data_IF_574946195065
#
_entry.id   IF_574946195065
#
_cell.length_a   1.000
_cell.length_b   1.000
_cell.length_c   1.000
_cell.angle_alpha   90.00
_cell.angle_beta   90.00
_cell.angle_gamma   90.00
#
_symmetry.space_group_name_H-M   'P 1'
#
loop_
_entity.id
_entity.type
_entity.pdbx_description
1 polymer ?
#
# COMPACT_ATOMS: atom_id res chain seq x y z
N UNK A 1 -14.60 13.69 -28.44
CA UNK A 1 -14.06 13.08 -29.45
C UNK A 1 -15.43 12.23 -30.31
N UNK A 2 -15.56 10.97 -29.41
CA UNK A 2 -16.75 10.20 -30.47
C UNK A 2 -18.01 10.72 -30.85
N UNK A 3 -18.99 11.63 -29.92
CA UNK A 3 -19.36 13.20 -30.03
C UNK A 3 -19.46 13.88 -31.06
N UNK A 4 -18.09 14.59 -31.37
CA UNK A 4 -17.90 15.37 -32.12
C UNK A 4 -17.79 14.67 -33.62
N UNK A 5 -17.63 13.55 -33.53
CA UNK A 5 -17.57 12.58 -34.95
C UNK A 5 -19.00 12.30 -35.21
N UNK A 6 -19.89 11.99 -34.25
CA UNK A 6 -21.13 11.49 -34.68
C UNK A 6 -22.37 12.81 -34.50
N UNK A 7 -22.53 13.65 -33.87
CA UNK A 7 -23.06 14.60 -33.66
C UNK A 7 -23.10 15.94 -35.02
N UNK A 8 -22.33 15.44 -35.74
CA UNK A 8 -21.89 16.10 -36.97
C UNK A 8 -23.42 15.96 -37.69
N UNK A 9 -23.70 17.22 -38.83
CA UNK A 9 -24.92 17.28 -40.13
C UNK A 9 -25.40 16.47 -40.32
N UNK A 10 -24.44 14.78 -41.24
CA UNK A 10 -24.43 13.96 -41.84
C UNK A 10 -25.52 12.54 -40.88
N UNK A 11 -25.93 13.19 -39.82
CA UNK A 11 -26.97 12.41 -38.85
C UNK A 11 -26.16 11.24 -38.53
N UNK A 12 -24.28 10.88 -38.22
CA UNK A 12 -23.80 9.65 -37.76
C UNK A 12 -24.73 9.03 -36.82
N UNK A 13 -25.17 10.00 -35.41
CA UNK A 13 -25.82 8.94 -34.35
C UNK A 13 -26.91 8.00 -34.52
N UNK A 14 -27.80 8.71 -35.65
CA UNK A 14 -28.78 8.27 -36.16
C UNK A 14 -28.82 6.79 -36.87
N UNK A 15 -27.90 7.02 -37.67
CA UNK A 15 -27.58 5.72 -38.38
C UNK A 15 -26.89 4.48 -37.75
N UNK A 16 -26.32 5.21 -36.57
CA UNK A 16 -25.69 4.29 -35.54
C UNK A 16 -26.47 3.33 -35.06
N UNK A 17 -27.91 4.18 -34.20
CA UNK A 17 -29.08 3.79 -33.65
C UNK A 17 -29.64 2.96 -34.92
N UNK A 18 -29.82 3.18 -35.88
CA UNK A 18 -30.59 2.22 -36.93
C UNK A 18 -29.49 1.14 -37.25
N UNK A 19 -28.14 1.03 -36.81
CA UNK A 19 -27.42 -0.41 -37.54
C UNK A 19 -27.21 -1.12 -36.08
N UNK A 20 -27.39 -0.57 -35.08
CA UNK A 20 -27.04 -0.74 -33.29
C UNK A 20 -28.81 -1.69 -33.36
N UNK A 21 -30.03 -1.01 -33.74
CA UNK A 21 -31.04 -1.62 -33.71
C UNK A 21 -31.11 -2.78 -34.41
N UNK A 22 -30.16 -3.65 -35.51
CA UNK A 22 -30.41 -4.59 -36.08
C UNK A 22 -30.52 -5.91 -35.54
N UNK A 23 -29.95 -5.62 -34.01
CA UNK A 23 -30.22 -6.43 -33.03
C UNK A 23 -31.06 -6.07 -32.20
N UNK A 24 -32.64 -6.56 -31.93
CA UNK A 24 -33.84 -6.25 -31.12
C UNK A 24 -33.47 -5.36 -29.94
N UNK A 25 -32.30 -6.45 -28.74
CA UNK A 25 -32.22 -5.73 -27.84
C UNK A 25 -31.74 -4.39 -27.69
N UNK A 26 -31.19 -3.51 -29.05
CA UNK A 26 -30.10 -2.42 -28.89
C UNK A 26 -31.39 -1.33 -29.78
N UNK A 27 -32.71 -1.94 -30.10
CA UNK A 27 -33.47 -0.92 -31.25
C UNK A 27 -33.96 -0.28 -30.25
N UNK A 28 -33.57 1.17 -30.76
CA UNK A 28 -34.49 2.50 -30.28
C UNK A 28 -36.06 2.76 -30.51
N UNK A 29 -36.87 3.18 -29.56
CA UNK A 29 -37.89 3.70 -29.74
C UNK A 29 -37.95 5.07 -30.13
N UNK A 30 -39.15 5.26 -30.79
CA UNK A 30 -38.91 6.88 -31.46
C UNK A 30 -39.20 7.91 -30.81
N UNK A 31 -39.60 7.26 -29.84
CA UNK A 31 -39.33 8.55 -28.13
C UNK A 31 -38.04 8.63 -27.73
N UNK A 32 -37.63 7.58 -27.77
CA UNK A 32 -35.76 7.63 -27.14
C UNK A 32 -35.11 8.42 -28.52
N UNK A 33 -35.14 8.18 -29.43
CA UNK A 33 -34.41 8.67 -30.83
C UNK A 33 -34.94 10.11 -30.37
N UNK A 34 -36.10 10.84 -30.32
CA UNK A 34 -36.66 12.01 -29.78
C UNK A 34 -35.41 12.78 -28.96
N UNK A 35 -35.91 12.28 -27.76
CA UNK A 35 -35.18 11.89 -26.34
C UNK A 35 -33.91 12.43 -27.14
N UNK A 36 -32.90 11.72 -27.63
CA UNK A 36 -31.71 12.01 -27.76
C UNK A 36 -30.79 13.08 -28.91
N UNK A 37 -32.38 13.30 -30.15
CA UNK A 37 -32.56 14.66 -30.28
C UNK A 37 -32.30 16.27 -29.99
N UNK A 38 -33.82 15.84 -28.72
CA UNK A 38 -33.65 17.20 -27.90
C UNK A 38 -32.19 17.95 -26.90
N UNK A 39 -31.10 16.49 -27.31
CA UNK A 39 -29.98 16.98 -26.46
C UNK A 39 -29.40 18.50 -27.20
N UNK A 40 -29.34 18.17 -28.33
CA UNK A 40 -28.89 19.48 -29.25
C UNK A 40 -29.25 20.85 -28.63
N UNK A 41 -29.99 21.19 -27.54
CA UNK A 41 -31.00 22.25 -26.66
C UNK A 41 -30.11 22.50 -25.68
N UNK A 42 -29.22 21.41 -25.02
CA UNK A 42 -28.54 21.60 -24.36
C UNK A 42 -27.26 22.36 -24.61
N UNK A 43 -26.56 23.33 -23.86
CA UNK A 43 -25.62 24.16 -24.08
C UNK A 43 -24.06 23.29 -24.39
N UNK A 44 -24.39 21.88 -23.31
CA UNK A 44 -23.17 20.77 -23.97
C UNK A 44 -23.53 19.71 -24.13
N UNK A 45 -25.12 19.39 -24.77
CA UNK A 45 -26.14 18.26 -24.60
C UNK A 45 -25.19 17.44 -26.39
N UNK A 46 -24.86 16.13 -26.13
CA UNK A 46 -24.93 15.43 -27.24
C UNK A 46 -25.70 14.51 -27.47
N UNK A 47 -26.65 14.44 -28.91
CA UNK A 47 -27.46 12.95 -29.33
C UNK A 47 -26.26 11.70 -29.34
N UNK A 48 -25.58 11.70 -29.93
CA UNK A 48 -24.23 10.87 -29.73
C UNK A 48 -24.45 9.99 -28.30
N UNK A 49 -23.78 11.17 -27.01
CA UNK A 49 -23.85 10.79 -26.04
C UNK A 49 -24.56 10.08 -24.94
N UNK A 50 -26.58 10.36 -25.38
CA UNK A 50 -27.53 10.25 -24.85
C UNK A 50 -28.22 8.83 -25.25
N UNK A 51 -27.46 8.73 -27.11
CA UNK A 51 -27.49 6.90 -27.42
C UNK A 51 -26.87 6.26 -26.95
N UNK A 52 -25.43 6.99 -26.66
CA UNK A 52 -24.40 5.82 -26.13
C UNK A 52 -24.79 5.13 -24.82
N UNK A 53 -25.13 6.28 -23.62
CA UNK A 53 -25.73 5.73 -22.23
C UNK A 53 -26.64 5.01 -22.56
N UNK A 54 -27.83 5.02 -23.41
CA UNK A 54 -29.29 4.03 -23.83
C UNK A 54 -28.39 2.52 -24.03
N UNK A 55 -27.62 2.64 -24.77
CA UNK A 55 -27.16 1.40 -25.33
C UNK A 55 -26.11 0.34 -24.38
N UNK A 56 -25.26 1.51 -23.68
CA UNK A 56 -25.11 1.20 -22.09
C UNK A 56 -25.46 0.76 -21.16
N UNK A 57 -26.80 1.63 -20.40
CA UNK A 57 -27.74 0.59 -20.20
C UNK A 57 -28.76 -0.73 -20.48
N UNK A 58 -28.31 -1.03 -21.97
CA UNK A 58 -28.71 -2.35 -22.80
C UNK A 58 -27.39 -2.98 -22.59
N UNK A 59 -26.62 -2.88 -21.57
CA UNK A 59 -25.53 -3.97 -22.00
C UNK A 59 -24.77 -3.68 -23.31
N UNK A 60 -24.74 -2.55 -23.97
CA UNK A 60 -24.00 -2.71 -25.19
C UNK A 60 -22.60 -3.44 -25.31
N UNK A 61 -21.75 -4.09 -25.70
CA UNK A 61 -20.56 -4.29 -25.42
C UNK A 61 -19.68 -3.53 -26.41
N UNK A 62 -18.30 -2.68 -26.25
CA UNK A 62 -17.41 -2.19 -26.78
C UNK A 62 -17.66 -3.08 -28.25
N UNK A 63 -17.28 -4.17 -28.27
CA UNK A 63 -16.94 -4.89 -29.47
C UNK A 63 -17.63 -4.80 -30.19
N UNK A 64 -19.26 -4.89 -29.87
CA UNK A 64 -20.50 -5.11 -30.91
C UNK A 64 -20.79 -3.71 -31.46
N UNK A 65 -20.41 -2.27 -30.59
CA UNK A 65 -20.36 -0.82 -31.11
C UNK A 65 -19.50 -0.67 -31.99
N UNK A 66 -17.92 -1.41 -31.71
CA UNK A 66 -16.65 -1.26 -32.97
C UNK A 66 -18.09 -1.48 -33.92
N UNK A 67 -17.92 -3.20 -34.12
CA UNK A 67 -18.99 -3.68 -35.15
C UNK A 67 -19.74 -2.74 -36.02
N UNK A 68 -20.49 -1.85 -35.41
CA UNK A 68 -21.52 -1.40 -36.09
C UNK A 68 -21.05 0.28 -36.83
N UNK A 69 -19.93 0.27 -36.05
CA UNK A 69 -19.07 1.84 -36.64
C UNK A 69 -17.93 1.44 -37.99
N UNK A 70 -17.79 0.31 -38.22
CA UNK A 70 -17.16 -0.33 -39.10
C UNK A 70 -18.37 -0.69 -40.41
N UNK A 71 -19.16 -1.30 -39.87
CA UNK A 71 -20.20 -1.41 -40.72
C UNK A 71 -20.86 -0.20 -41.81
N UNK A 72 -20.77 0.83 -40.55
CA UNK A 72 -21.24 2.24 -41.11
C UNK A 72 -19.57 3.17 -41.91
N UNK A 73 -18.80 2.43 -42.09
CA UNK A 73 -17.45 2.97 -42.44
C UNK A 73 -16.80 3.84 -41.89
N UNK A 74 -17.32 4.49 -40.62
CA UNK A 74 -16.82 5.54 -39.64
C UNK A 74 -15.17 4.89 -39.42
N UNK A 75 -14.08 5.14 -39.90
CA UNK A 75 -12.91 4.33 -39.28
C UNK A 75 -11.72 5.60 -38.89
N UNK A 76 -12.48 6.86 -38.77
CA UNK A 76 -12.12 7.77 -37.61
C UNK A 76 -12.51 7.34 -35.99
N UNK A 77 -14.12 6.95 -36.01
CA UNK A 77 -14.48 6.98 -34.98
C UNK A 77 -14.20 5.39 -33.78
N UNK A 78 -13.85 4.34 -35.09
CA UNK A 78 -13.04 3.21 -35.05
C UNK A 78 -11.78 3.29 -34.28
N UNK A 79 -10.92 4.32 -34.85
CA UNK A 79 -9.52 4.99 -33.92
C UNK A 79 -9.99 5.32 -33.15
N UNK A 80 -10.45 6.18 -32.63
CA UNK A 80 -11.09 7.04 -31.69
C UNK A 80 -11.23 5.75 -30.08
N UNK A 81 -12.08 4.95 -30.86
CA UNK A 81 -12.83 3.72 -29.52
C UNK A 81 -11.82 3.02 -29.49
N UNK A 82 -10.97 2.56 -30.06
CA UNK A 82 -9.62 1.53 -30.54
C UNK A 82 -8.38 1.93 -29.41
N UNK A 83 -8.02 3.54 -29.86
CA UNK A 83 -7.17 4.48 -29.03
C UNK A 83 -7.52 4.13 -27.77
N UNK A 84 -9.32 4.59 -27.22
CA UNK A 84 -9.38 4.73 -25.65
C UNK A 84 -9.41 3.60 -25.42
N UNK A 85 -9.96 2.43 -25.76
CA UNK A 85 -8.78 1.30 -25.35
C UNK A 85 -7.28 0.97 -25.16
N UNK A 86 -7.00 1.17 -25.76
CA UNK A 86 -5.27 1.36 -25.77
C UNK A 86 -5.01 2.16 -24.40
N UNK A 87 -5.42 2.97 -24.46
CA UNK A 87 -5.08 3.74 -23.16
C UNK A 87 -5.47 3.56 -21.56
N UNK A 88 -6.90 2.66 -21.95
CA UNK A 88 -7.37 1.61 -20.61
C UNK A 88 -6.32 0.99 -20.03
N UNK A 89 -5.09 0.34 -20.51
CA UNK A 89 -4.61 -0.43 -19.66
C UNK A 89 -3.14 0.05 -18.89
N UNK A 90 -3.06 0.81 -17.69
CA UNK A 90 -2.32 1.54 -16.76
C UNK A 90 -1.80 0.48 -16.27
N UNK A 91 -0.07 0.55 -16.07
CA UNK A 91 0.49 -0.33 -14.65
C UNK A 91 0.58 0.52 -13.58
N UNK A 92 0.08 0.57 -12.99
CA UNK A 92 -0.05 1.72 -11.45
C UNK A 92 0.72 0.86 -10.56
N UNK A 93 1.49 -0.22 -10.73
CA UNK A 93 2.60 -0.87 -9.60
C UNK A 93 3.37 -1.46 -10.66
N UNK A 94 4.94 -0.69 -10.54
CA UNK A 94 5.99 -1.25 -11.75
C UNK A 94 6.98 -2.26 -10.91
N UNK A 95 7.37 -3.04 -11.45
CA UNK A 95 8.38 -4.13 -10.25
C UNK A 95 9.73 -3.48 -10.72
N UNK A 96 10.73 -3.55 -9.17
CA UNK A 96 11.97 -3.22 -8.69
C UNK A 96 13.38 -4.24 -8.85
N UNK A 97 13.97 -3.55 -9.65
CA UNK A 97 14.98 -4.25 -9.23
C UNK A 97 15.74 -4.76 -7.76
N UNK A 98 16.30 -5.52 -7.63
CA UNK A 98 16.56 -6.44 -6.16
C UNK A 98 18.01 -7.35 -6.54
N UNK A 99 18.57 -6.95 -5.14
CA UNK A 99 19.72 -7.80 -4.98
C UNK A 99 19.59 -8.66 -3.94
N UNK A 100 19.63 -9.93 -4.12
CA UNK A 100 19.25 -10.77 -3.22
C UNK A 100 20.45 -11.76 -2.81
N UNK A 101 20.48 -12.70 -1.45
CA UNK A 101 21.66 -13.81 -1.47
C UNK A 101 21.10 -14.87 -1.94
N UNK A 102 21.80 -15.73 -2.28
CA UNK A 102 21.09 -17.31 -2.81
C UNK A 102 20.81 -17.90 -2.12
N UNK A 103 19.87 -18.78 -2.41
CA UNK A 103 18.90 -19.84 -2.02
C UNK A 103 17.42 -18.75 -1.42
N UNK A 104 17.64 -17.52 -1.34
CA UNK A 104 15.94 -16.76 -0.90
C UNK A 104 15.29 -16.38 -2.37
N UNK A 105 14.12 -16.45 -1.70
CA UNK A 105 12.71 -16.29 -2.64
C UNK A 105 12.79 -14.70 -3.23
N UNK A 106 12.34 -14.67 -3.99
CA UNK A 106 12.65 -12.88 -4.73
C UNK A 106 10.67 -13.09 -5.13
N UNK A 107 10.71 -11.90 -4.59
CA UNK A 107 8.84 -11.64 -5.41
C UNK A 107 8.98 -10.12 -6.21
N UNK A 108 8.44 -10.07 -7.36
CA UNK A 108 8.31 -9.13 -7.76
C UNK A 108 7.01 -8.99 -8.48
N UNK A 109 6.39 -7.22 -8.14
CA UNK A 109 5.01 -7.18 -8.25
C UNK A 109 4.61 -5.99 -9.21
N UNK A 110 3.81 -6.33 -10.05
CA UNK A 110 3.44 -5.88 -10.89
C UNK A 110 1.63 -5.73 -11.39
N UNK A 111 0.75 -4.10 -11.35
CA UNK A 111 -0.29 -3.91 -10.86
C UNK A 111 -0.82 -3.38 -12.27
N UNK A 112 -2.10 -3.81 -12.91
CA UNK A 112 -2.33 -2.79 -14.05
C UNK A 112 -3.87 -2.70 -14.10
N UNK A 113 -4.09 -1.44 -14.00
CA UNK A 113 -5.77 -1.35 -14.06
C UNK A 113 -6.23 -1.08 -15.09
N UNK A 114 -7.76 -1.36 -15.68
CA UNK A 114 -7.98 -1.50 -16.86
C UNK A 114 -9.57 -1.81 -17.09
N UNK A 115 -9.97 -2.34 -18.36
CA UNK A 115 -11.11 -2.85 -18.74
C UNK A 115 -10.99 -4.74 -18.10
N UNK A 116 -12.44 -5.25 -17.39
CA UNK A 116 -12.26 -6.37 -16.64
C UNK A 116 -12.11 -7.36 -17.49
N UNK A 117 -10.78 -8.13 -17.34
CA UNK A 117 -10.55 -9.35 -17.77
C UNK A 117 -9.19 -9.17 -18.30
N UNK A 118 -8.59 -8.19 -17.40
CA UNK A 118 -6.76 -8.48 -17.42
C UNK A 118 -6.34 -9.46 -16.56
N UNK A 119 -5.44 -9.84 -17.87
CA UNK A 119 -4.57 -11.54 -17.86
C UNK A 119 -2.68 -10.52 -17.61
N UNK A 120 -2.59 -11.15 -16.80
CA UNK A 120 -0.81 -11.09 -16.79
C UNK A 120 0.09 -12.50 -16.98
N UNK A 121 1.13 -11.53 -17.61
CA UNK A 121 2.50 -12.68 -17.83
C UNK A 121 3.97 -12.28 -17.67
N UNK A 122 4.04 -13.08 -16.97
CA UNK A 122 5.88 -12.71 -16.92
C UNK A 122 7.52 -13.07 -17.65
N UNK A 123 7.68 -12.24 -18.10
CA UNK A 123 8.92 -12.65 -18.86
C UNK A 123 10.44 -12.81 -18.09
N UNK A 124 11.21 -13.78 -18.48
CA UNK A 124 12.88 -13.69 -17.87
C UNK A 124 13.08 -13.52 -19.42
N UNK A 125 14.69 -12.52 -19.37
CA UNK A 125 14.75 -12.12 -20.78
C UNK A 125 13.63 -11.98 -21.97
N UNK A 126 14.01 -12.97 -22.67
CA UNK A 126 13.05 -13.20 -24.20
C UNK A 126 12.11 -14.19 -23.70
N UNK A 127 12.26 -15.21 -22.72
CA UNK A 127 11.10 -16.31 -22.59
C UNK A 127 10.23 -16.10 -21.23
N UNK A 128 9.12 -16.61 -22.19
CA UNK A 128 7.86 -16.54 -21.10
C UNK A 128 7.92 -17.33 -19.56
N UNK A 129 8.02 -16.69 -18.28
CA UNK A 129 7.88 -17.86 -16.98
C UNK A 129 6.93 -18.67 -17.32
N UNK A 130 7.03 -20.14 -17.01
CA UNK A 130 5.31 -20.98 -17.10
C UNK A 130 4.54 -20.49 -15.74
N UNK A 131 2.97 -20.68 -16.24
CA UNK A 131 2.46 -20.48 -15.46
C UNK A 131 2.59 -18.86 -14.58
N UNK A 132 3.04 -17.67 -14.58
CA UNK A 132 3.55 -16.86 -14.49
C UNK A 132 2.41 -16.04 -14.84
N UNK A 133 1.09 -16.13 -14.68
CA UNK A 133 -0.18 -15.41 -15.11
C UNK A 133 -0.92 -14.24 -13.89
N UNK A 134 0.30 -14.23 -12.51
CA UNK A 134 -0.45 -13.37 -11.68
C UNK A 134 0.27 -12.52 -11.78
N UNK A 135 -0.10 -10.82 -11.00
CA UNK A 135 0.20 -10.05 -10.71
C UNK A 135 1.53 -9.96 -9.81
N UNK A 136 2.03 -10.92 -9.02
CA UNK A 136 3.10 -11.12 -8.44
C UNK A 136 3.90 -12.45 -8.98
N UNK A 137 5.01 -12.28 -9.09
CA UNK A 137 6.30 -13.20 -9.47
C UNK A 137 6.51 -13.65 -8.51
N UNK A 138 6.43 -14.90 -7.92
CA UNK A 138 7.69 -15.73 -6.99
C UNK A 138 9.05 -16.14 -7.68
N UNK A 139 9.56 -15.67 -7.47
CA UNK A 139 10.97 -16.63 -8.05
C UNK A 139 11.86 -16.76 -7.05
N UNK A 140 11.89 -18.63 -6.80
CA UNK A 140 12.74 -19.37 -5.70
C UNK A 140 14.11 -19.45 -6.54
N UNK A 141 14.99 -18.66 -6.13
CA UNK A 141 16.32 -18.28 -6.37
C UNK A 141 17.28 -19.69 -5.61
N UNK A 142 17.12 -20.88 -6.23
CA UNK A 142 18.08 -21.96 -5.84
C UNK A 142 19.02 -22.71 -7.26
N UNK A 143 19.41 -21.81 -7.70
CA UNK A 143 20.25 -22.26 -8.95
C UNK A 143 21.65 -21.12 -8.94
N UNK A 144 22.34 -21.79 -9.67
CA UNK A 144 23.93 -21.54 -9.21
C UNK A 144 24.28 -19.69 -9.69
N UNK A 145 25.11 -19.45 -9.33
CA UNK A 145 25.48 -17.73 -9.26
C UNK A 145 26.12 -17.57 -10.52
N UNK A 146 25.58 -16.61 -11.64
CA UNK A 146 26.13 -16.00 -12.51
C UNK A 146 24.97 -15.09 -13.75
N UNK A 147 24.09 -15.53 -13.38
CA UNK A 147 22.80 -14.83 -14.05
C UNK A 147 22.22 -13.64 -13.64
N UNK A 148 22.22 -12.42 -13.47
CA UNK A 148 21.33 -11.58 -13.45
C UNK A 148 20.60 -11.14 -14.32
N UNK A 149 18.92 -11.54 -13.67
CA UNK A 149 17.96 -12.27 -15.20
C UNK A 149 17.09 -10.58 -15.13
N UNK A 150 16.76 -10.62 -15.82
CA UNK A 150 16.03 -9.02 -16.40
C UNK A 150 14.51 -9.80 -16.61
N UNK A 151 13.68 -9.27 -15.30
CA UNK A 151 11.98 -9.36 -15.43
C UNK A 151 11.08 -8.88 -16.17
N UNK A 152 10.39 -8.41 -17.19
CA UNK A 152 8.96 -7.59 -17.18
C UNK A 152 7.76 -8.03 -17.41
N UNK A 153 6.58 -7.50 -16.80
CA UNK A 153 5.45 -7.99 -16.76
C UNK A 153 4.64 -7.52 -18.09
N UNK A 154 3.58 -8.30 -18.64
CA UNK A 154 2.74 -7.94 -19.62
C UNK A 154 1.51 -8.01 -18.91
N UNK A 155 0.87 -6.87 -19.11
CA UNK A 155 -0.44 -6.68 -18.63
C UNK A 155 -1.39 -6.69 -20.27
N UNK A 156 -2.35 -7.71 -20.40
CA UNK A 156 -3.24 -7.85 -21.37
C UNK A 156 -4.46 -7.65 -21.25
N UNK A 157 -5.17 -7.02 -22.09
CA UNK A 157 -6.80 -7.53 -22.47
C UNK A 157 -7.21 -7.43 -24.01
N UNK A 158 -7.69 -9.04 -24.69
CA UNK A 158 -7.52 -9.26 -25.88
C UNK A 158 -6.83 -8.85 -26.38
N UNK A 159 -6.53 -7.86 -27.43
CA UNK A 159 -5.42 -7.52 -28.45
C UNK A 159 -4.48 -6.45 -27.77
N UNK A 160 -4.95 -5.50 -26.39
CA UNK A 160 -4.77 -4.83 -25.79
C UNK A 160 -3.39 -5.27 -24.61
N UNK A 161 -2.34 -4.27 -24.95
CA UNK A 161 -1.35 -4.70 -24.02
C UNK A 161 -0.46 -3.64 -23.32
N UNK A 162 0.28 -3.53 -22.12
CA UNK A 162 1.25 -2.91 -21.87
C UNK A 162 2.41 -3.37 -21.15
N UNK A 163 3.23 -3.28 -21.19
CA UNK A 163 4.49 -4.09 -20.80
C UNK A 163 5.07 -3.11 -19.27
N UNK A 164 5.82 -3.34 -18.36
CA UNK A 164 6.16 -2.69 -17.32
C UNK A 164 7.49 -2.30 -17.36
N UNK A 165 8.47 -1.86 -16.45
CA UNK A 165 9.25 -1.21 -16.87
C UNK A 165 10.13 -3.06 -16.70
N UNK A 166 11.44 -3.00 -16.80
CA UNK A 166 12.14 -3.82 -16.69
C UNK A 166 12.53 -3.69 -15.29
N UNK A 167 12.92 -4.82 -14.39
CA UNK A 167 13.38 -5.60 -12.88
C UNK A 167 14.45 -6.03 -13.16
N UNK A 168 15.32 -5.77 -12.50
CA UNK A 168 16.95 -6.91 -12.42
C UNK A 168 16.95 -7.57 -11.41
N UNK A 169 17.23 -8.57 -11.43
CA UNK A 169 17.53 -9.56 -9.76
C UNK A 169 18.85 -9.85 -10.20
N UNK A 170 19.72 -9.24 -9.02
CA UNK A 170 21.07 -9.63 -8.74
C UNK A 170 21.59 -10.52 -7.53
N UNK A 171 22.02 -11.78 -7.91
CA UNK A 171 22.22 -12.85 -6.65
C UNK A 171 23.50 -12.87 -6.35
N UNK A 172 23.85 -12.24 -5.04
CA UNK A 172 24.87 -12.20 -4.55
C UNK A 172 25.48 -13.41 -3.41
N UNK A 173 26.75 -13.60 -3.33
CA UNK A 173 27.47 -14.79 -2.58
C UNK A 173 27.49 -14.30 -0.87
N UNK A 174 26.76 -15.66 0.01
CA UNK A 174 28.02 -15.38 1.12
C UNK A 174 29.37 -15.83 1.42
N UNK A 175 30.05 -14.12 1.41
CA UNK A 175 31.64 -14.61 1.79
C UNK A 175 32.04 -15.20 3.68
N UNK A 176 30.81 -16.19 3.86
CA UNK A 176 31.28 -16.70 5.64
C UNK A 176 31.01 -17.88 5.40
N UNK A 177 31.75 -18.61 5.82
CA UNK A 177 31.29 -20.03 6.89
C UNK A 177 31.41 -20.18 8.30
N UNK A 178 29.75 -20.17 8.77
CA UNK A 178 29.59 -19.83 10.26
C UNK A 178 28.21 -20.31 9.91
N UNK A 179 28.62 -21.61 10.51
CA UNK A 179 27.60 -22.69 11.39
C UNK A 179 26.21 -22.33 11.85
N UNK A 180 25.55 -22.64 10.93
CA UNK A 180 23.98 -23.24 11.57
C UNK A 180 23.39 -22.58 12.30
N UNK A 181 22.37 -21.74 11.74
CA UNK A 181 20.88 -22.56 12.47
C UNK A 181 19.68 -22.43 11.96
N UNK A 182 19.20 -23.70 11.18
CA UNK A 182 18.36 -23.47 10.31
C UNK A 182 17.06 -23.30 10.31
N UNK A 183 16.78 -21.67 10.88
CA UNK A 183 15.78 -21.06 10.19
C UNK A 183 16.01 -20.19 9.14
N UNK A 184 15.69 -20.07 7.89
CA UNK A 184 15.45 -19.14 7.48
C UNK A 184 14.26 -18.24 7.53
N UNK A 185 14.37 -16.53 7.96
CA UNK A 185 13.61 -16.06 8.26
C UNK A 185 13.04 -15.48 7.05
N UNK A 186 12.13 -15.56 6.02
CA UNK A 186 11.74 -15.02 4.91
C UNK A 186 11.57 -13.36 5.07
N UNK A 187 12.38 -12.69 5.17
CA UNK A 187 13.10 -11.14 5.12
C UNK A 187 11.79 -10.60 4.51
N UNK A 188 11.35 -9.75 5.50
CA UNK A 188 9.97 -8.82 5.04
C UNK A 188 10.27 -7.40 6.10
N UNK A 189 11.63 -7.12 5.36
CA UNK A 189 12.14 -5.73 6.46
C UNK A 189 13.36 -5.05 6.10
N UNK A 190 13.00 -3.23 6.02
CA UNK A 190 14.27 -2.71 5.95
C UNK A 190 15.55 -2.88 6.69
N UNK A 191 17.06 -3.76 6.30
CA UNK A 191 17.48 -4.04 7.40
C UNK A 191 19.15 -3.27 7.17
N UNK A 192 19.51 -2.87 7.98
CA UNK A 192 20.85 -2.34 7.32
C UNK A 192 22.17 -3.57 8.54
N UNK A 193 22.45 -4.12 7.13
CA UNK A 193 23.93 -5.26 7.08
C UNK A 193 25.13 -4.71 8.23
N UNK A 194 25.81 -3.27 7.13
CA UNK A 194 26.95 -2.87 7.92
C UNK A 194 26.65 -1.52 8.44
N UNK A 195 27.15 -0.83 9.51
CA UNK A 195 27.02 -0.14 9.91
C UNK A 195 28.19 1.15 10.36
N UNK A 196 27.85 2.23 9.66
CA UNK A 196 29.25 2.75 9.89
C UNK A 196 30.02 2.93 10.93
N UNK A 197 31.81 3.28 10.89
CA UNK A 197 32.28 3.31 12.09
C UNK A 197 32.80 4.68 12.25
N UNK A 198 33.15 4.90 13.79
CA UNK A 198 34.07 6.36 14.11
C UNK A 198 35.52 6.00 13.75
N UNK A 199 35.59 7.31 13.05
CA UNK A 199 37.16 7.59 12.96
C UNK A 199 37.85 8.80 13.60
N UNK A 200 39.10 8.89 13.24
CA UNK A 200 39.92 9.45 13.61
C UNK A 200 40.88 10.30 12.22
N UNK A 201 40.91 11.35 11.51
CA UNK A 201 41.22 11.53 10.86
C UNK A 201 42.35 13.47 10.81
N UNK A 202 43.43 13.63 9.95
CA UNK A 202 43.82 14.32 10.01
C UNK A 202 43.48 15.00 8.78
N UNK A 203 43.78 16.78 8.96
CA UNK A 203 43.39 17.84 7.64
C UNK A 203 43.89 17.10 6.40
N UNK A 204 43.39 17.30 5.18
CA UNK A 204 43.91 16.92 4.37
C UNK A 204 43.63 15.00 3.30
N UNK A 205 43.07 14.07 4.98
CA UNK A 205 42.66 12.94 4.84
C UNK A 205 41.02 12.56 4.06
N UNK A 206 40.85 10.91 3.40
CA UNK A 206 39.42 11.36 2.87
C UNK A 206 39.01 10.46 3.79
N UNK A 207 37.69 11.16 3.99
CA UNK A 207 36.53 10.07 4.92
C UNK A 207 36.14 9.28 4.14
N UNK A 208 36.17 8.17 4.77
CA UNK A 208 34.88 7.28 3.87
C UNK A 208 34.29 6.43 4.96
N UNK A 209 32.65 7.02 4.90
CA UNK A 209 31.93 5.94 6.18
C UNK A 209 30.80 4.95 4.96
N UNK A 210 31.00 3.92 5.44
CA UNK A 210 29.66 3.59 4.97
C UNK A 210 28.39 2.75 5.61
N UNK A 211 27.37 2.61 4.94
CA UNK A 211 26.00 2.30 5.32
C UNK A 211 25.43 1.06 4.49
N UNK A 212 25.32 -0.26 4.37
CA UNK A 212 24.81 -1.41 3.66
C UNK A 212 23.26 -2.15 4.40
N UNK A 213 23.17 -1.65 3.61
CA UNK A 213 21.56 -2.00 3.84
C UNK A 213 20.72 -3.17 2.44
N UNK A 214 19.67 -4.13 3.06
CA UNK A 214 19.02 -5.00 2.19
C UNK A 214 17.51 -4.62 2.85
N UNK A 215 16.86 -4.61 1.52
CA UNK A 215 15.21 -4.05 1.55
C UNK A 215 14.60 -4.46 0.25
N UNK A 216 13.23 -4.75 0.21
CA UNK A 216 12.18 -4.88 -0.87
C UNK A 216 11.41 -3.71 -0.66
N UNK A 217 11.00 -2.97 -1.11
CA UNK A 217 11.12 -2.34 -1.91
C UNK A 217 12.84 -1.90 -1.33
N UNK A 218 13.97 -1.69 -2.62
CA UNK A 218 15.13 -1.51 -2.44
C UNK A 218 15.39 -0.11 -1.35
N UNK A 219 16.78 -0.24 -0.40
CA UNK A 219 17.17 0.63 0.09
C UNK A 219 17.39 2.33 -0.35
N UNK A 220 16.97 2.96 -0.10
CA UNK A 220 17.31 4.56 -0.41
C UNK A 220 18.12 4.91 0.74
N UNK A 221 19.33 5.85 0.35
CA UNK A 221 20.04 6.33 1.54
C UNK A 221 20.30 8.18 1.44
N UNK A 222 20.21 8.47 2.78
CA UNK A 222 20.65 10.13 2.93
C UNK A 222 21.60 9.91 4.15
N UNK A 223 22.70 10.40 4.07
CA UNK A 223 23.60 11.07 4.88
C UNK A 223 23.08 12.19 6.04
N UNK A 224 23.73 11.83 7.39
CA UNK A 224 22.81 13.05 8.04
C UNK A 224 24.41 13.50 8.68
N UNK A 225 24.90 14.57 9.09
CA UNK A 225 25.99 15.44 9.91
C UNK A 225 25.52 16.18 10.85
N UNK A 226 25.79 16.24 12.28
CA UNK A 226 24.72 17.09 13.53
C UNK A 226 23.58 17.35 12.89
N UNK A 227 22.95 16.40 12.66
CA UNK A 227 21.68 16.18 13.03
C UNK A 227 21.34 16.87 11.29
N UNK A 228 21.83 17.71 10.56
CA UNK A 228 21.25 18.49 9.34
C UNK A 228 22.12 17.19 8.05
N UNK A 229 21.06 16.69 7.13
CA UNK A 229 21.56 16.36 5.63
C UNK A 229 22.61 16.97 5.27
N UNK A 230 23.54 16.17 4.63
CA UNK A 230 24.69 16.33 3.73
C UNK A 230 24.37 16.26 2.31
N UNK A 231 23.96 17.48 1.13
CA UNK A 231 23.63 17.73 0.12
C UNK A 231 24.35 16.40 -0.50
N UNK A 232 23.36 15.88 -1.65
CA UNK A 232 24.01 14.50 -2.42
C UNK A 232 24.67 13.44 -1.72
N UNK A 233 24.35 13.51 -0.81
CA UNK A 233 25.16 12.13 0.13
C UNK A 233 23.99 11.09 -0.24
N UNK A 234 23.60 10.76 -0.53
CA UNK A 234 22.62 9.57 -1.48
C UNK A 234 23.08 8.38 -1.58
N UNK A 235 24.32 7.63 -1.37
CA UNK A 235 24.94 6.84 -1.26
C UNK A 235 24.89 5.95 -0.31
N UNK A 236 25.51 4.64 -0.39
CA UNK A 236 25.90 3.59 0.74
C UNK A 236 26.86 3.76 0.75
N UNK A 237 27.92 4.59 0.38
CA UNK A 237 29.41 5.15 1.12
C UNK A 237 29.32 6.81 0.81
N UNK A 238 29.55 7.43 1.96
CA UNK A 238 30.31 8.58 2.01
C UNK A 238 31.32 9.31 2.05
N UNK A 239 31.67 9.51 0.89
CA UNK A 239 33.25 9.75 0.84
C UNK A 239 33.37 11.99 0.58
N UNK A 240 34.48 11.87 1.30
CA UNK A 240 34.59 13.29 1.38
C UNK A 240 36.51 13.28 1.04
N UNK A 241 36.90 13.83 0.35
CA UNK A 241 37.81 13.97 -0.27
C UNK A 241 38.89 15.70 0.35
N UNK A 242 40.01 15.70 1.08
CA UNK A 242 40.78 16.78 1.31
C UNK A 242 40.13 17.28 2.60
N UNK A 243 39.62 16.39 3.55
CA UNK A 243 39.01 16.70 5.15
C UNK A 243 39.41 18.40 5.53
N UNK A 244 38.79 19.03 6.04
CA UNK A 244 39.23 19.65 7.44
C UNK A 244 38.52 19.41 8.10
N UNK A 245 38.73 20.55 9.34
CA UNK A 245 38.22 20.51 10.55
C UNK A 245 36.30 21.05 10.35
N UNK A 246 36.18 21.86 9.49
CA UNK A 246 34.81 21.46 9.15
C UNK A 246 33.64 20.19 8.72
N UNK A 247 34.80 19.54 8.62
CA UNK A 247 33.69 17.99 8.55
C UNK A 247 34.17 17.50 9.75
N UNK A 248 34.20 17.86 10.70
CA UNK A 248 34.07 17.33 11.85
C UNK A 248 32.49 17.15 12.35
N UNK A 249 32.26 16.06 13.78
CA UNK A 249 31.12 15.88 13.81
C UNK A 249 30.15 14.57 14.06
N UNK A 250 28.94 14.41 13.88
CA UNK A 250 28.25 13.35 14.49
C UNK A 250 28.01 13.02 13.13
N UNK A 251 28.18 11.64 12.40
CA UNK A 251 27.49 11.24 11.49
C UNK A 251 26.48 10.22 11.65
N UNK A 252 25.39 10.23 11.06
CA UNK A 252 24.46 9.15 10.40
C UNK A 252 23.90 8.63 9.23
N UNK A 253 22.89 7.21 9.09
CA UNK A 253 22.58 7.04 7.90
C UNK A 253 21.47 7.06 8.01
N UNK A 254 20.22 7.65 7.54
CA UNK A 254 18.78 7.29 6.65
C UNK A 254 18.87 6.80 5.80
N UNK A 255 18.84 5.05 6.25
CA UNK A 255 18.31 4.45 4.98
C UNK A 255 16.41 3.92 5.19
N UNK A 256 15.72 4.20 3.93
CA UNK A 256 14.32 4.09 3.98
C UNK A 256 13.89 3.28 2.16
N UNK A 257 12.87 3.27 2.44
CA UNK A 257 12.12 2.75 1.24
C UNK A 257 10.73 3.42 1.12
N UNK A 258 10.36 3.41 0.26
CA UNK A 258 8.53 3.72 -0.19
C UNK A 258 7.74 2.92 1.37
N UNK A 259 7.86 1.80 2.28
CA UNK A 259 7.64 1.34 3.39
C UNK A 259 8.18 1.72 4.73
N UNK A 260 9.34 1.69 4.88
CA UNK A 260 10.58 1.38 5.96
C UNK A 260 11.65 2.41 5.84
N UNK A 261 11.40 2.34 7.20
CA UNK A 261 12.92 3.55 7.26
C UNK A 261 13.46 3.11 8.85
N UNK A 262 14.83 3.40 8.73
CA UNK A 262 16.05 2.49 9.40
C UNK A 262 17.19 3.40 9.58
N UNK A 263 17.67 3.85 11.02
CA UNK A 263 18.65 4.56 10.97
C UNK A 263 19.79 4.10 11.51
N UNK A 264 21.26 4.08 10.62
CA UNK A 264 22.60 3.95 10.88
C UNK A 264 22.91 4.03 12.52
N UNK A 265 23.77 3.53 13.27
CA UNK A 265 24.09 4.16 14.37
C UNK A 265 24.87 5.63 14.11
N UNK A 266 24.98 6.12 14.97
CA UNK A 266 25.57 7.99 15.33
C UNK A 266 27.52 7.59 15.76
N UNK A 267 27.74 7.79 14.38
CA UNK A 267 29.41 7.68 14.86
C UNK A 267 30.41 9.28 14.50
N UNK A 268 31.20 9.66 15.43
CA UNK A 268 31.84 10.48 15.66
C UNK A 268 33.14 10.27 14.73
N UNK A 269 33.24 11.66 13.87
CA UNK A 269 34.08 11.39 12.96
C UNK A 269 35.20 12.61 13.74
N UNK A 270 36.30 13.02 14.10
CA UNK A 270 37.38 13.98 15.00
C UNK A 270 38.05 13.79 13.47
N UNK A 271 38.65 15.51 13.48
CA UNK A 271 39.64 15.83 12.14
C UNK A 271 40.24 16.93 13.23
N UNK A 272 41.30 16.94 13.49
CA UNK A 272 42.63 17.86 13.83
C UNK A 272 44.21 16.80 14.30
N UNK A 273 44.68 18.06 14.88
CA UNK A 273 46.02 17.37 15.59
C UNK A 273 45.75 16.23 16.26
N UNK A 274 46.58 14.78 16.57
CA UNK A 274 45.62 13.66 16.84
C UNK A 274 45.96 13.73 18.38
N UNK A 275 45.32 13.28 19.31
CA UNK A 275 45.68 13.54 20.63
C UNK A 275 47.30 12.76 21.37
N UNK A 276 47.75 13.41 21.47
CA UNK A 276 49.00 12.81 22.94
C UNK A 276 48.33 12.44 24.19
N UNK A 277 48.75 10.92 24.01
CA UNK A 277 48.34 10.40 25.08
C UNK A 277 47.69 11.07 26.26
N UNK A 278 47.00 11.11 27.03
CA UNK A 278 46.78 11.19 28.08
C UNK A 278 45.68 10.22 28.66
N UNK A 279 46.49 9.31 29.76
CA UNK A 279 45.35 8.18 30.31
C UNK A 279 44.32 8.80 31.33
N UNK A 280 43.04 8.72 31.01
CA UNK A 280 41.76 8.85 31.98
C UNK A 280 40.95 7.88 32.03
N UNK A 281 41.12 7.36 33.12
CA UNK A 281 40.79 6.05 33.96
C UNK A 281 38.80 6.24 33.15
N UNK A 282 38.48 5.08 33.36
CA UNK A 282 37.06 4.59 32.47
C UNK A 282 36.65 5.46 33.40
N UNK A 283 35.28 6.02 33.49
CA UNK A 283 33.94 6.68 33.66
C UNK A 283 33.03 5.24 33.79
N UNK A 284 32.79 5.42 35.26
CA UNK A 284 31.46 3.65 35.38
C UNK A 284 30.40 4.42 34.69
N UNK A 285 30.46 3.43 33.39
CA UNK A 285 28.60 3.63 32.73
C UNK A 285 28.03 3.32 33.24
N UNK A 286 26.75 3.88 33.55
CA UNK A 286 25.71 3.86 34.04
C UNK A 286 25.09 2.47 33.26
N UNK A 287 24.35 0.93 33.62
CA UNK A 287 24.01 0.08 33.01
C UNK A 287 22.68 0.81 32.21
N UNK A 288 22.62 0.46 30.69
CA UNK A 288 21.67 0.98 30.06
C UNK A 288 20.04 0.36 30.56
N UNK A 289 19.65 1.68 30.61
CA UNK A 289 18.00 1.34 30.95
C UNK A 289 17.50 0.20 29.98
N UNK A 290 16.78 -0.85 30.75
CA UNK A 290 16.27 -1.85 29.48
C UNK A 290 15.50 -1.39 28.59
N UNK A 291 15.18 -1.62 27.53
CA UNK A 291 14.23 -1.30 26.52
C UNK A 291 13.49 -1.97 26.78
N UNK A 292 11.65 -1.20 26.86
CA UNK A 292 10.60 -2.15 26.94
C UNK A 292 10.91 -2.90 25.93
N UNK A 293 10.24 -4.59 26.37
CA UNK A 293 10.00 -5.20 25.53
C UNK A 293 8.84 -6.21 25.48
N UNK A 294 8.10 -5.43 24.38
CA UNK A 294 6.79 -6.67 24.50
C UNK A 294 7.02 -8.20 24.77
N UNK A 295 6.00 -8.45 25.64
CA UNK A 295 6.06 -10.02 26.29
C UNK A 295 5.50 -10.26 24.52
N UNK A 296 4.10 -9.88 23.95
CA UNK A 296 3.75 -11.11 22.59
C UNK A 296 3.49 -9.50 22.19
N UNK A 297 3.13 -9.55 20.98
CA UNK A 297 2.38 -8.64 20.04
C UNK A 297 0.99 -9.36 18.68
N UNK A 298 0.09 -8.72 19.06
CA UNK A 298 -1.30 -9.22 18.89
C UNK A 298 -2.08 -8.01 18.13
N UNK A 299 -2.86 -8.31 16.88
CA UNK A 299 -3.24 -7.30 16.25
C UNK A 299 -4.93 -7.89 16.14
N UNK A 300 -5.68 -7.26 15.59
CA UNK A 300 -6.93 -7.36 15.31
C UNK A 300 -7.65 -6.36 14.08
N UNK A 301 -7.78 -6.56 13.09
CA UNK A 301 -7.99 -5.82 11.86
C UNK A 301 -9.30 -6.38 11.41
N UNK A 302 -10.58 -4.81 11.22
CA UNK A 302 -11.69 -5.16 11.20
C UNK A 302 -11.94 -4.03 9.72
N UNK A 303 -11.98 -4.59 8.33
CA UNK A 303 -12.54 -3.59 7.52
C UNK A 303 -14.08 -4.06 6.93
N UNK A 304 -15.25 -3.34 7.40
CA UNK A 304 -16.21 -3.59 6.61
C UNK A 304 -16.78 -2.24 5.79
N UNK A 305 -17.23 -3.14 4.39
CA UNK A 305 -17.50 -2.52 3.61
C UNK A 305 -19.13 -2.46 3.00
N UNK A 306 -19.49 -3.83 3.07
CA UNK A 306 -20.71 -4.48 2.45
C UNK A 306 -21.80 -3.93 3.35
N UNK A 307 -22.28 -3.10 3.75
CA UNK A 307 -23.12 -2.71 4.83
C UNK A 307 -24.51 -2.87 4.05
N UNK A 308 -25.41 -3.31 4.60
CA UNK A 308 -27.06 -3.76 4.31
C UNK A 308 -27.86 -2.88 3.74
N UNK A 309 -27.88 -1.64 5.03
CA UNK A 309 -28.59 -0.58 5.34
C UNK A 309 -28.24 0.77 4.82
N UNK A 310 -26.31 0.90 4.25
CA UNK A 310 -25.76 1.99 4.53
C UNK A 310 -25.14 2.27 3.48
N UNK A 311 -24.32 2.88 2.84
CA UNK A 311 -23.51 3.36 2.09
C UNK A 311 -22.71 2.57 1.72
N UNK A 312 -22.02 1.52 0.77
CA UNK A 312 -21.14 0.98 0.72
C UNK A 312 -19.41 1.52 0.59
N UNK A 313 -18.79 0.96 1.25
CA UNK A 313 -17.29 1.36 0.77
C UNK A 313 -16.47 0.24 0.29
N UNK A 314 -15.45 0.87 -0.35
CA UNK A 314 -14.58 0.09 -0.99
C UNK A 314 -12.71 -0.05 -0.98
N UNK A 315 -12.81 0.79 0.02
CA UNK A 315 -10.97 1.27 0.59
C UNK A 315 -10.65 0.16 1.81
N UNK A 316 -11.91 -0.40 2.53
CA UNK A 316 -11.31 -0.57 3.85
C UNK A 316 -10.85 -2.38 3.65
N UNK A 317 -10.94 -3.04 2.39
CA UNK A 317 -10.26 -4.70 2.04
C UNK A 317 -9.00 -4.32 1.89
N UNK A 318 -8.49 -2.64 0.83
CA UNK A 318 -7.37 -2.60 0.66
C UNK A 318 -6.48 -2.47 1.86
N UNK A 319 -6.98 -1.32 2.81
CA UNK A 319 -6.37 -1.14 3.79
C UNK A 319 -6.04 -2.12 4.89
N UNK A 320 -7.27 -2.79 5.20
CA UNK A 320 -6.56 -4.08 6.37
C UNK A 320 -5.60 -4.98 5.85
N UNK A 321 -6.09 -5.32 4.13
CA UNK A 321 -5.01 -6.00 3.71
C UNK A 321 -3.40 -5.35 3.86
N UNK A 322 -3.53 -4.61 3.30
CA UNK A 322 -2.03 -3.41 3.41
C UNK A 322 -1.69 -3.58 4.69
N UNK A 323 -2.23 -3.02 5.91
CA UNK A 323 -1.61 -3.25 7.30
C UNK A 323 -1.66 -4.68 7.95
N UNK A 324 -2.28 -5.61 7.15
CA UNK A 324 -2.43 -6.53 7.68
C UNK A 324 -0.92 -7.26 7.76
N UNK A 325 -0.16 -7.09 6.44
CA UNK A 325 0.84 -7.06 5.97
C UNK A 325 2.49 -6.60 6.77
N UNK A 326 1.86 -5.16 7.15
CA UNK A 326 2.63 -4.52 7.66
C UNK A 326 2.90 -5.05 9.12
N UNK A 327 1.77 -5.31 10.08
CA UNK A 327 1.85 -5.49 11.29
C UNK A 327 2.23 -6.96 11.13
N UNK A 328 2.12 -8.10 10.68
CA UNK A 328 3.13 -9.28 10.27
C UNK A 328 4.32 -8.86 9.65
N UNK A 329 4.97 -8.26 9.67
CA UNK A 329 6.11 -7.55 9.45
C UNK A 329 6.82 -7.11 10.45
N UNK A 330 5.60 -6.43 11.98
CA UNK A 330 6.51 -6.04 12.93
C UNK A 330 5.83 -7.32 14.35
N UNK A 331 6.27 -8.59 13.40
CA UNK A 331 5.76 -9.53 14.54
C UNK A 331 4.31 -9.72 15.13
N UNK A 332 3.65 -8.70 14.19
CA UNK A 332 2.35 -9.12 15.04
C UNK A 332 1.51 -10.43 14.71
N UNK A 333 0.83 -11.09 15.88
CA UNK A 333 0.20 -12.38 15.43
C UNK A 333 -1.34 -11.71 15.10
N UNK A 334 -1.58 -11.42 13.54
CA UNK A 334 -2.70 -10.59 12.92
C UNK A 334 -3.85 -11.35 12.93
N UNK A 335 -4.99 -11.15 12.98
CA UNK A 335 -6.35 -11.64 12.60
C UNK A 335 -7.46 -10.41 12.03
N UNK A 336 -7.10 -10.89 10.38
CA UNK A 336 -7.77 -9.83 9.40
C UNK A 336 -9.19 -10.54 9.21
N UNK A 337 -10.06 -9.54 9.44
CA UNK A 337 -11.99 -10.13 9.45
C UNK A 337 -12.45 -8.97 8.24
N UNK A 338 -13.53 -9.55 7.49
CA UNK A 338 -14.19 -8.25 6.33
C UNK A 338 -15.34 -8.53 6.63
N UNK A 339 -16.07 -7.18 6.52
CA UNK A 339 -17.64 -7.78 6.54
C UNK A 339 -18.53 -8.13 7.55
N UNK A 340 -18.06 -7.79 8.64
CA UNK A 340 -18.67 -8.45 9.82
C UNK A 340 -20.21 -7.85 10.98
N UNK A 341 -20.80 -8.64 10.60
CA UNK A 341 -21.88 -8.58 11.58
C UNK A 341 -21.66 -7.99 12.83
N UNK A 342 -22.44 -7.46 14.01
CA UNK A 342 -22.38 -7.02 14.93
C UNK A 342 -21.97 -8.36 16.04
N UNK A 343 -22.41 -9.45 16.30
CA UNK A 343 -22.43 -10.49 16.53
C UNK A 343 -21.07 -11.13 16.23
N UNK A 344 -20.42 -11.09 15.12
CA UNK A 344 -19.53 -11.32 15.20
C UNK A 344 -17.89 -10.74 14.96
N UNK A 345 -18.53 -8.96 14.69
CA UNK A 345 -17.35 -8.43 15.43
C UNK A 345 -17.11 -8.67 16.66
N UNK A 346 -18.10 -8.69 17.84
CA UNK A 346 -18.00 -9.04 19.03
C UNK A 346 -17.46 -10.20 19.67
N UNK A 347 -17.35 -11.41 18.96
CA UNK A 347 -16.68 -12.89 19.08
C UNK A 347 -15.15 -12.44 18.75
N UNK A 348 -14.82 -11.74 17.67
CA UNK A 348 -13.62 -11.26 17.08
C UNK A 348 -13.49 -10.90 18.25
N UNK A 349 -13.43 -9.50 18.82
CA UNK A 349 -13.07 -8.78 19.90
C UNK A 349 -12.76 -9.31 20.84
N UNK A 350 -13.72 -10.45 21.34
CA UNK A 350 -13.72 -11.25 22.66
C UNK A 350 -12.50 -12.06 22.51
N UNK A 351 -12.21 -12.78 21.31
CA UNK A 351 -11.37 -13.99 20.99
C UNK A 351 -10.00 -12.96 21.22
N UNK A 352 -9.96 -11.99 20.21
CA UNK A 352 -8.38 -10.88 20.67
C UNK A 352 -8.17 -10.54 21.81
N UNK A 353 -9.03 -10.30 23.15
CA UNK A 353 -8.71 -9.61 24.19
C UNK A 353 -8.39 -11.35 25.36
N UNK A 354 -8.51 -12.50 24.61
CA UNK A 354 -8.02 -13.51 25.55
C UNK A 354 -6.76 -13.60 25.03
N UNK A 355 -6.58 -13.24 23.78
CA UNK A 355 -4.87 -13.53 23.47
C UNK A 355 -3.91 -12.25 23.78
N UNK A 356 -4.51 -11.51 25.06
CA UNK A 356 -4.27 -10.22 25.86
C UNK A 356 -3.37 -10.74 27.17
N UNK A 357 -2.62 -10.23 27.79
CA UNK A 357 -1.84 -10.75 28.77
C UNK A 357 -0.84 -9.85 29.10
N UNK A 358 -0.07 -9.57 30.37
CA UNK A 358 0.50 -8.55 31.38
C UNK A 358 2.05 -8.45 29.62
N UNK A 359 1.89 -7.02 29.85
CA UNK A 359 3.33 -6.93 28.46
C UNK A 359 2.67 -6.97 27.42
N UNK A 360 1.61 -7.54 26.68
CA UNK A 360 1.06 -8.04 25.48
C UNK A 360 1.12 -6.12 25.05
N UNK A 361 1.36 -6.23 23.61
CA UNK A 361 1.24 -4.97 22.85
C UNK A 361 -0.51 -5.59 22.20
N UNK A 362 -1.58 -4.55 22.27
CA UNK A 362 -2.31 -4.87 21.58
C UNK A 362 -2.57 -4.18 20.66
N UNK A 363 -3.09 -4.25 19.41
CA UNK A 363 -3.45 -3.66 18.29
C UNK A 363 -4.97 -3.48 17.93
N UNK A 364 -5.93 -2.67 18.03
CA UNK A 364 -7.01 -2.67 17.31
C UNK A 364 -7.10 -1.50 16.23
N UNK A 365 -7.32 -2.39 15.12
CA UNK A 365 -7.62 -1.78 13.41
C UNK A 365 -9.06 -1.43 13.09
N UNK A 366 -9.72 -0.84 13.21
CA UNK A 366 -11.03 -0.72 12.18
C UNK A 366 -10.68 0.33 11.12
N UNK A 367 -11.81 0.00 9.77
CA UNK A 367 -11.79 0.50 8.83
C UNK A 367 -13.32 0.78 8.20
N UNK A 368 -14.15 1.62 8.50
CA UNK A 368 -15.63 1.31 8.14
C UNK A 368 -16.37 2.45 8.72
N UNK A 369 -18.12 2.27 8.77
CA UNK A 369 -18.91 3.47 9.17
C UNK A 369 -18.37 4.11 10.36
N UNK A 370 -18.47 5.11 10.81
CA UNK A 370 -18.08 4.77 12.53
C UNK A 370 -19.02 6.48 12.68
N UNK A 371 -18.92 6.45 14.61
CA UNK A 371 -19.54 7.96 14.78
C UNK A 371 -18.77 7.98 16.10
N UNK A 372 -19.16 9.38 16.61
CA UNK A 372 -18.56 9.44 17.89
C UNK A 372 -19.64 10.86 18.69
N UNK A 373 -20.51 9.91 19.91
CA UNK A 373 -21.16 10.97 20.92
C UNK A 373 -20.16 11.14 22.41
N UNK A 374 -20.49 12.31 22.35
CA UNK A 374 -20.06 12.43 23.90
C UNK A 374 -18.67 12.09 24.28
N UNK A 375 -17.63 12.00 23.29
CA UNK A 375 -16.28 11.35 23.28
C UNK A 375 -16.22 9.79 23.17
N UNK A 376 -17.53 9.02 23.29
CA UNK A 376 -16.91 7.39 22.57
C UNK A 376 -17.01 7.19 21.62
N UNK A 377 -16.31 6.66 21.01
CA UNK A 377 -15.82 5.90 19.48
C UNK A 377 -16.50 4.90 19.13
N UNK A 378 -18.10 4.80 17.84
CA UNK A 378 -18.24 3.17 17.87
C UNK A 378 -17.99 3.14 16.34
N UNK A 379 -17.82 1.69 16.46
CA UNK A 379 -17.47 1.04 14.85
C UNK A 379 -19.21 0.37 14.62
N UNK A 380 -19.37 0.68 13.65
CA UNK A 380 -20.91 0.42 12.52
C UNK A 380 -20.56 -1.48 12.06
N UNK A 381 -21.23 -1.88 12.67
CA UNK A 381 -21.47 -3.66 11.71
C UNK A 381 -22.16 -3.21 10.24
N UNK A 382 -22.05 -4.21 9.86
CA UNK A 382 -22.36 -4.34 8.51
C UNK A 382 -24.22 -4.48 8.08
N UNK A 383 -24.56 -5.08 9.36
CA UNK A 383 -25.87 -5.59 9.68
C UNK A 383 -26.61 -4.53 10.22
N UNK A 384 -26.20 -3.09 10.29
CA UNK A 384 -26.61 -2.26 11.68
C UNK A 384 -27.68 -1.64 10.67
N UNK A 385 -29.00 -1.19 11.24
CA UNK A 385 -29.98 -0.84 10.82
C UNK A 385 -30.36 0.55 10.28
N UNK A 386 -31.04 1.25 9.23
CA UNK A 386 -30.32 2.50 8.82
C UNK A 386 -31.06 3.49 10.21
N UNK A 387 -31.65 3.18 11.09
CA UNK A 387 -31.19 4.29 12.13
C UNK A 387 -30.70 3.03 13.45
N UNK A 388 -29.98 2.91 13.61
CA UNK A 388 -28.89 2.31 14.44
C UNK A 388 -28.59 3.35 15.34
N UNK A 389 -28.40 2.94 16.45
CA UNK A 389 -27.87 3.05 18.26
C UNK A 389 -26.45 2.35 18.66
N UNK A 390 -26.31 3.17 19.81
CA UNK A 390 -24.79 3.00 20.66
C UNK A 390 -25.22 1.01 20.63
N UNK A 391 -26.63 0.39 21.05
CA UNK A 391 -27.15 -0.67 21.16
C UNK A 391 -27.06 -1.36 19.93
N UNK A 392 -26.39 -1.01 18.90
CA UNK A 392 -26.13 -1.97 17.80
C UNK A 392 -24.90 -1.62 17.58
N UNK A 393 -23.83 -0.93 17.89
CA UNK A 393 -22.57 -0.52 17.52
C UNK A 393 -21.85 -1.06 18.70
N UNK A 394 -20.22 -1.02 18.42
CA UNK A 394 -19.21 -1.83 19.12
C UNK A 394 -18.53 -0.47 19.52
N UNK A 395 -18.43 -0.06 20.94
CA UNK A 395 -18.00 1.15 21.86
C UNK A 395 -16.66 1.17 22.36
N UNK A 396 -15.79 1.44 21.12
CA UNK A 396 -13.82 1.56 21.09
C UNK A 396 -13.47 1.72 22.91
N UNK A 397 -14.13 2.34 23.81
CA UNK A 397 -13.75 2.83 25.10
C UNK A 397 -13.93 1.97 26.13
N UNK A 398 -14.98 0.61 25.91
CA UNK A 398 -15.48 -0.75 26.62
C UNK A 398 -14.46 -1.39 26.13
N UNK A 399 -13.65 -1.93 24.86
CA UNK A 399 -13.00 -2.51 24.39
C UNK A 399 -11.21 -2.20 25.15
N UNK A 400 -11.12 -0.70 25.38
CA UNK A 400 -9.97 -0.46 26.02
C UNK A 400 -9.85 -0.98 27.37
N UNK A 401 -11.04 -0.40 27.80
CA UNK A 401 -11.23 -0.75 29.79
C UNK A 401 -11.03 -2.51 29.61
N UNK A 402 -11.49 -3.31 28.56
CA UNK A 402 -11.36 -4.39 29.16
C UNK A 402 -9.36 -4.98 28.69
N UNK A 403 -8.96 -4.42 27.27
CA UNK A 403 -7.65 -4.24 27.45
C UNK A 403 -6.91 -3.95 28.71
N UNK A 404 -7.15 -2.74 29.54
CA UNK A 404 -6.71 -2.19 30.77
C UNK A 404 -6.31 -3.47 31.62
N UNK A 405 -7.90 -4.12 31.56
CA UNK A 405 -8.00 -5.45 32.89
C UNK A 405 -7.21 -6.25 32.66
N UNK A 406 -7.03 -6.80 31.49
CA UNK A 406 -5.53 -7.54 30.83
C UNK A 406 -3.87 -6.87 31.08
N UNK A 407 -3.88 -6.13 31.88
CA UNK A 407 -2.54 -5.52 31.74
C UNK A 407 -1.43 -5.32 30.92
N UNK A 408 -2.25 -4.94 29.71
CA UNK A 408 -1.10 -4.84 28.31
C UNK A 408 -0.56 -3.66 28.59
N UNK A 409 1.28 -4.38 27.75
CA UNK A 409 2.03 -3.36 27.78
C UNK A 409 2.16 -1.96 27.14
N UNK A 410 1.18 -2.60 25.83
CA UNK A 410 0.67 -0.90 25.29
C UNK A 410 -0.33 -1.45 24.38
N UNK A 411 -1.74 -0.19 24.49
CA UNK A 411 -2.72 -0.33 23.78
C UNK A 411 -2.98 0.32 22.76
N UNK A 412 -2.92 0.48 21.24
CA UNK A 412 -3.16 0.92 19.88
C UNK A 412 -4.37 1.08 19.31
N UNK A 413 -5.08 2.16 18.85
CA UNK A 413 -6.08 2.25 18.53
C UNK A 413 -6.12 3.07 17.26
N UNK A 414 -6.52 2.29 16.01
CA UNK A 414 -6.29 2.76 14.53
C UNK A 414 -7.77 3.10 13.93
N UNK A 415 -8.49 4.27 13.96
CA UNK A 415 -9.59 4.47 13.39
C UNK A 415 -10.04 5.35 12.28
N UNK A 416 -10.28 4.61 11.62
CA UNK A 416 -10.15 4.68 9.96
C UNK A 416 -11.57 5.02 10.06
N UNK A 417 -12.58 5.86 10.22
CA UNK A 417 -13.85 6.12 10.36
C UNK A 417 -14.02 7.30 10.25
N UNK A 418 -15.42 7.93 10.05
CA UNK A 418 -16.18 9.28 10.28
C UNK A 418 -16.00 9.42 12.09
N UNK A 419 -16.13 10.39 12.87
CA UNK A 419 -16.19 10.54 13.90
C UNK A 419 -17.51 11.64 14.34
N UNK A 420 -18.60 11.69 12.96
CA UNK A 420 -19.52 12.49 13.27
C UNK A 420 -20.29 12.11 14.57
N UNK A 421 -21.13 13.29 14.89
CA UNK A 421 -22.35 12.55 16.20
C UNK A 421 -23.46 11.80 15.46
N UNK A 422 -23.89 10.61 15.94
CA UNK A 422 -25.48 10.06 15.50
C UNK A 422 -26.38 10.74 16.38
N UNK A 423 -27.16 11.58 15.84
CA UNK A 423 -28.48 11.62 16.09
C UNK A 423 -29.53 11.05 16.88
N UNK A 424 -29.77 9.97 16.29
CA UNK A 424 -30.25 8.36 16.83
C UNK A 424 -29.67 7.97 18.39
N UNK A 425 -29.06 8.67 18.57
CA UNK A 425 -28.45 7.77 19.74
C UNK A 425 -28.27 8.79 20.72
N UNK A 426 -29.24 9.15 21.42
CA UNK A 426 -29.17 9.97 22.91
C UNK A 426 -28.29 9.17 24.14
N UNK A 427 -28.32 8.32 24.20
CA UNK A 427 -27.27 7.08 25.15
C UNK A 427 -25.79 8.17 25.56
N UNK A 428 -26.01 8.34 27.10
CA UNK A 428 -24.73 9.10 27.35
C UNK A 428 -23.76 7.51 27.85
N UNK A 429 -23.30 6.85 27.08
CA UNK A 429 -22.65 5.42 27.70
C UNK A 429 -21.81 5.58 29.06
N UNK A 430 -22.28 4.89 30.10
CA UNK A 430 -20.90 4.99 31.32
C UNK A 430 -19.96 4.45 31.03
N UNK A 431 -18.77 4.35 30.31
CA UNK A 431 -17.66 3.52 30.48
C UNK A 431 -17.15 4.26 31.50
N UNK A 432 -16.85 3.32 32.75
CA UNK A 432 -16.45 3.73 33.75
C UNK A 432 -14.97 4.42 33.49
N UNK A 433 -14.03 5.39 34.60
CA UNK A 433 -12.92 5.99 34.54
C UNK A 433 -11.46 4.77 34.09
N UNK A 434 -11.90 4.85 32.91
CA UNK A 434 -10.21 4.27 32.66
C UNK A 434 -8.89 4.88 33.47
N UNK A 435 -8.06 3.51 33.22
CA UNK A 435 -7.09 3.83 33.90
C UNK A 435 -6.03 4.67 33.79
N UNK A 436 -5.19 5.60 34.24
CA UNK A 436 -3.81 5.80 33.76
C UNK A 436 -3.05 5.26 33.39
N UNK A 437 -2.22 4.22 32.61
CA UNK A 437 -1.90 3.38 32.54
C UNK A 437 -0.37 3.74 31.35
N UNK A 438 -0.92 5.20 31.23
CA UNK A 438 0.30 5.61 30.15
C UNK A 438 1.07 4.92 29.03
N UNK A 439 0.13 4.20 28.72
CA UNK A 439 0.19 3.05 27.52
C UNK A 439 -0.77 3.35 26.50
N UNK A 440 -1.43 4.12 26.17
CA UNK A 440 -2.51 4.19 25.26
C UNK A 440 -2.10 5.50 24.16
N UNK A 441 -2.14 4.50 22.53
CA UNK A 441 -2.01 5.63 22.02
C UNK A 441 -3.76 5.18 20.74
N UNK A 442 -3.92 6.52 20.50
CA UNK A 442 -5.13 6.75 19.84
C UNK A 442 -4.84 7.24 18.55
N UNK A 443 -4.92 6.42 17.00
CA UNK A 443 -4.55 7.07 15.98
C UNK A 443 -6.14 7.47 14.98
N UNK A 444 -6.76 8.73 15.08
CA UNK A 444 -7.77 8.87 14.78
C UNK A 444 -7.53 9.25 13.18
N UNK A 445 -8.27 8.65 11.64
CA UNK A 445 -8.43 9.78 10.55
C UNK A 445 -8.80 10.27 9.91
N UNK A 446 -9.74 11.04 11.22
CA UNK A 446 -10.33 12.27 10.86
C UNK A 446 -10.81 13.40 11.81
#
# INVERSE_FOLDING_TARGET
>A
RLCELLDNASRGWRKLAEMAGVEKRFKCSAEELEMCSLKVLEPHGSPTQCLLQLLSERDCTLKYLLGCLERMGHTQACRVLSSAVQDMIRITVQPESQVVMEGMRVSLTCWGTGPPGLVYQWFCGKQEVPGATSPELVIDTATPPGQAEWYICRVSCGAAFAFSRWAHVQVEKSSSPSSASGYCPTMVGLQILRQPRPCCLAEGDTLALECRAIGNPPPQYQWFRNRRPVEGAQAPQLQVKLVTTAERGSYSCRVFNLFHEVWSREVDVEIGEGPRQTSVAPHPTLPPSPIPTATDKVALLIGNMHYLHHKQLKAPMVDVHALSALLRQLDFKVVSLLDLCKAEMQMAVDEFLLLLDKGVYGLLYYAGHGYENFGNSFMVPIDAPSAYTSAHCLCVQRVLQSMQQRHTGLNIFLLDMCRKRNLNDDIIPQVGALQVTANIVFGYAT
#
